data_IF_402928724264
#
_entry.id   IF_402928724264
#
_cell.length_a   1.000
_cell.length_b   1.000
_cell.length_c   1.000
_cell.angle_alpha   90.00
_cell.angle_beta   90.00
_cell.angle_gamma   90.00
#
_symmetry.space_group_name_H-M   'P 1'
#
loop_
_entity.id
_entity.type
_entity.pdbx_description
1 polymer ?
#
# COMPACT_ATOMS: atom_id res chain seq x y z
N UNK A 1 -84.39 43.97 32.85
CA UNK A 1 -84.27 42.64 31.20
C UNK A 1 -82.97 42.47 30.65
N UNK A 2 -82.06 43.60 30.91
CA UNK A 2 -80.63 43.75 30.43
C UNK A 2 -79.69 42.96 30.68
N UNK A 3 -79.61 42.31 32.03
CA UNK A 3 -78.90 41.66 32.85
C UNK A 3 -79.06 40.11 32.29
N UNK A 4 -80.29 39.61 31.80
CA UNK A 4 -80.15 37.75 31.58
C UNK A 4 -79.63 37.97 29.87
N UNK A 5 -79.74 38.89 29.19
CA UNK A 5 -79.25 38.67 27.61
C UNK A 5 -77.45 38.75 27.54
N UNK A 6 -77.18 39.70 28.27
CA UNK A 6 -75.08 39.63 28.17
C UNK A 6 -74.99 38.14 28.57
N UNK A 7 -75.59 37.31 29.80
CA UNK A 7 -74.81 36.24 30.22
C UNK A 7 -74.85 35.09 29.16
N UNK A 8 -75.76 35.27 28.38
CA UNK A 8 -76.45 34.34 26.83
C UNK A 8 -75.43 34.01 25.80
N UNK A 9 -75.56 35.19 25.66
CA UNK A 9 -74.40 36.03 24.98
C UNK A 9 -72.69 35.05 24.89
N UNK A 10 -72.25 35.67 25.92
CA UNK A 10 -70.91 35.45 26.85
C UNK A 10 -70.73 33.95 26.85
N UNK A 11 -72.10 33.13 26.91
CA UNK A 11 -71.42 31.52 27.20
C UNK A 11 -71.97 31.26 25.55
N UNK A 12 -72.73 31.70 24.35
CA UNK A 12 -72.37 31.13 23.23
C UNK A 12 -70.95 31.61 22.77
N UNK A 13 -70.30 32.59 23.14
CA UNK A 13 -69.03 32.98 22.51
C UNK A 13 -68.14 32.20 23.13
N UNK A 14 -67.86 31.78 24.18
CA UNK A 14 -67.27 30.93 24.66
C UNK A 14 -67.52 28.97 24.69
N UNK A 15 -68.48 28.53 24.23
CA UNK A 15 -68.63 27.55 23.51
C UNK A 15 -68.21 27.64 22.28
N UNK A 16 -68.17 28.27 21.16
CA UNK A 16 -67.98 28.52 19.84
C UNK A 16 -66.25 28.47 20.01
N UNK A 17 -65.83 29.25 21.11
CA UNK A 17 -64.21 29.24 21.17
C UNK A 17 -63.89 27.71 21.68
N UNK A 18 -64.24 26.78 22.33
CA UNK A 18 -63.89 25.73 22.68
C UNK A 18 -64.08 24.95 21.44
N UNK A 19 -65.27 25.19 20.67
CA UNK A 19 -65.56 24.19 19.42
C UNK A 19 -64.42 24.60 18.14
N UNK A 20 -64.28 25.61 18.36
CA UNK A 20 -62.99 26.17 17.58
C UNK A 20 -61.57 25.80 17.52
N UNK A 21 -61.58 25.70 19.17
CA UNK A 21 -59.95 25.40 19.43
C UNK A 21 -59.90 23.90 19.36
N UNK A 22 -60.55 23.14 19.40
CA UNK A 22 -60.99 21.45 18.77
C UNK A 22 -60.67 21.01 17.61
N UNK A 23 -61.43 21.76 16.90
CA UNK A 23 -61.03 21.42 15.34
C UNK A 23 -60.20 21.81 15.05
N UNK A 24 -59.24 22.83 15.19
CA UNK A 24 -57.55 23.40 14.99
C UNK A 24 -57.03 22.44 15.39
N UNK A 25 -57.06 21.27 16.47
CA UNK A 25 -55.90 20.32 17.52
C UNK A 25 -56.03 19.06 16.24
N UNK A 26 -57.74 18.83 15.83
CA UNK A 26 -57.68 17.64 15.36
C UNK A 26 -57.41 17.74 13.75
N UNK A 27 -57.70 18.68 12.77
CA UNK A 27 -56.57 19.63 11.78
C UNK A 27 -55.23 19.38 11.87
N UNK A 28 -54.48 19.78 12.93
CA UNK A 28 -52.97 19.59 13.56
C UNK A 28 -52.61 18.40 13.19
N UNK A 29 -53.20 17.32 14.18
CA UNK A 29 -53.01 15.82 14.20
C UNK A 29 -52.91 15.31 13.13
N UNK A 30 -54.47 15.55 12.28
CA UNK A 30 -54.17 14.73 10.76
C UNK A 30 -53.42 15.26 10.09
N UNK A 31 -52.85 16.18 9.55
CA UNK A 31 -51.63 16.97 9.43
C UNK A 31 -50.27 16.34 9.81
N UNK A 32 -50.14 15.90 10.55
CA UNK A 32 -48.86 15.44 11.49
C UNK A 32 -49.16 13.99 11.14
N UNK A 33 -50.26 13.30 11.29
CA UNK A 33 -50.01 12.02 11.09
C UNK A 33 -49.87 11.35 9.29
N UNK A 34 -50.53 12.29 8.94
CA UNK A 34 -50.42 12.25 7.23
C UNK A 34 -49.14 12.15 6.67
N UNK A 35 -48.36 13.21 7.43
CA UNK A 35 -46.94 13.88 7.01
C UNK A 35 -46.47 12.42 7.37
N UNK A 36 -46.27 12.14 8.30
CA UNK A 36 -45.16 10.89 8.88
C UNK A 36 -45.74 9.63 8.39
N UNK A 37 -47.10 9.39 7.69
CA UNK A 37 -47.59 8.30 7.07
C UNK A 37 -46.80 8.19 5.22
N UNK A 38 -46.64 9.28 4.80
CA UNK A 38 -46.20 9.74 3.82
C UNK A 38 -44.68 9.40 3.89
N UNK A 39 -44.19 10.32 4.80
CA UNK A 39 -42.14 9.75 5.06
C UNK A 39 -42.27 8.37 5.66
N UNK A 40 -42.56 7.72 5.87
CA UNK A 40 -42.74 5.93 6.25
C UNK A 40 -43.05 5.89 4.78
N UNK A 41 -43.89 6.01 4.03
CA UNK A 41 -43.92 5.09 2.59
C UNK A 41 -42.90 5.65 1.71
N UNK A 42 -42.35 6.77 1.87
CA UNK A 42 -41.47 7.01 1.13
C UNK A 42 -40.07 6.30 1.41
N UNK A 43 -39.93 6.19 2.92
CA UNK A 43 -38.75 5.59 3.07
C UNK A 43 -38.81 3.67 2.67
N UNK A 44 -40.75 3.65 2.72
CA UNK A 44 -40.69 1.75 2.68
C UNK A 44 -40.47 2.03 0.35
N UNK A 45 -40.73 2.78 -0.19
CA UNK A 45 -40.03 3.24 -1.54
C UNK A 45 -38.79 3.33 -2.51
N UNK A 46 -37.93 3.95 -0.75
CA UNK A 46 -36.41 3.82 -1.38
C UNK A 46 -36.17 2.88 -0.88
N UNK A 47 -36.61 2.02 0.35
CA UNK A 47 -35.82 0.60 0.79
C UNK A 47 -36.61 -0.53 -0.43
N UNK A 48 -37.50 -0.27 -1.32
CA UNK A 48 -37.75 -1.20 -2.21
C UNK A 48 -36.60 -0.90 -3.59
N UNK A 49 -36.78 0.08 -4.15
CA UNK A 49 -35.49 0.79 -4.90
C UNK A 49 -34.37 -0.27 -4.35
N UNK A 50 -33.93 0.25 -3.03
CA UNK A 50 -32.58 0.25 -3.04
C UNK A 50 -32.02 -1.64 -3.42
N UNK A 51 -33.41 -2.30 -2.66
CA UNK A 51 -33.19 -3.86 -2.78
C UNK A 51 -33.59 -4.11 -4.20
N UNK A 52 -34.02 -3.39 -5.21
CA UNK A 52 -34.34 -3.85 -6.45
C UNK A 52 -32.64 -3.74 -7.02
N UNK A 53 -32.37 -2.72 -6.95
CA UNK A 53 -30.60 -2.36 -8.08
C UNK A 53 -29.80 -2.72 -7.00
N UNK A 54 -29.85 -3.16 -5.94
CA UNK A 54 -28.99 -3.66 -5.10
C UNK A 54 -28.88 -5.77 -4.80
N UNK A 55 -29.33 -6.12 -5.70
CA UNK A 55 -30.17 -7.24 -5.26
C UNK A 55 -30.34 -7.93 -7.11
N UNK A 56 -30.25 -6.90 -7.73
CA UNK A 56 -30.12 -7.73 -9.05
C UNK A 56 -29.19 -8.05 -9.41
N UNK A 57 -28.83 -9.25 -9.46
CA UNK A 57 -27.82 -9.78 -10.08
C UNK A 57 -27.46 -10.17 -11.68
N UNK A 58 -27.71 -9.47 -12.01
CA UNK A 58 -27.65 -9.56 -13.77
C UNK A 58 -27.40 -11.02 -14.18
N UNK A 59 -27.94 -11.41 -15.20
CA UNK A 59 -28.51 -12.88 -15.47
C UNK A 59 -26.85 -12.87 -15.95
N UNK A 60 -26.03 -14.08 -16.05
CA UNK A 60 -25.13 -14.30 -16.46
C UNK A 60 -25.28 -14.27 -18.05
N UNK A 61 -24.94 -13.40 -18.82
CA UNK A 61 -25.29 -13.60 -20.33
C UNK A 61 -24.38 -14.90 -20.26
N UNK A 62 -25.03 -16.56 -20.85
CA UNK A 62 -24.21 -17.73 -20.98
C UNK A 62 -23.98 -17.69 -22.20
N UNK A 63 -22.89 -17.20 -23.20
CA UNK A 63 -22.76 -17.29 -24.15
C UNK A 63 -23.41 -18.41 -24.86
N UNK A 64 -24.27 -18.54 -26.45
CA UNK A 64 -23.97 -19.81 -26.96
C UNK A 64 -22.54 -20.43 -27.47
N UNK A 65 -22.77 -22.20 -26.95
CA UNK A 65 -21.77 -22.43 -27.40
C UNK A 65 -20.83 -22.05 -28.70
N UNK A 66 -19.70 -21.67 -28.74
CA UNK A 66 -18.99 -21.14 -30.02
C UNK A 66 -19.18 -22.19 -30.91
N UNK A 67 -19.64 -22.16 -32.20
CA UNK A 67 -19.16 -23.49 -32.89
C UNK A 67 -17.66 -23.21 -33.09
N UNK A 68 -17.51 -24.36 -33.45
CA UNK A 68 -16.19 -25.02 -33.35
C UNK A 68 -15.47 -24.12 -34.49
N UNK A 69 -14.51 -23.27 -34.38
CA UNK A 69 -13.67 -23.22 -35.74
C UNK A 69 -13.05 -23.99 -36.09
N UNK A 70 -12.46 -24.91 -37.25
CA UNK A 70 -11.92 -25.98 -37.58
C UNK A 70 -10.10 -26.06 -36.98
N UNK A 71 -9.84 -27.09 -36.14
CA UNK A 71 -8.78 -27.03 -35.55
C UNK A 71 -7.44 -26.65 -36.48
N UNK A 72 -7.15 -25.52 -36.55
CA UNK A 72 -5.82 -24.92 -37.11
C UNK A 72 -4.79 -26.07 -36.25
N UNK A 73 -3.90 -26.73 -36.44
CA UNK A 73 -3.29 -27.80 -36.04
C UNK A 73 -2.26 -26.73 -35.11
N UNK A 74 -2.35 -26.69 -33.83
CA UNK A 74 -1.50 -26.38 -32.69
C UNK A 74 -0.15 -27.06 -33.30
N UNK A 75 0.94 -26.08 -33.10
CA UNK A 75 2.64 -26.36 -33.49
C UNK A 75 2.73 -27.66 -32.50
N UNK A 76 3.22 -29.04 -32.45
CA UNK A 76 3.36 -29.64 -31.63
C UNK A 76 4.60 -29.43 -30.85
N UNK A 77 4.46 -28.86 -29.72
CA UNK A 77 5.24 -28.05 -28.66
C UNK A 77 6.20 -29.50 -28.84
N UNK A 78 7.77 -30.18 -29.02
CA UNK A 78 8.21 -30.65 -27.88
C UNK A 78 8.15 -30.83 -26.36
N UNK A 79 7.51 -32.43 -26.16
CA UNK A 79 7.24 -32.54 -24.62
C UNK A 79 9.11 -32.99 -24.15
N UNK A 80 9.50 -31.82 -23.78
CA UNK A 80 10.47 -31.83 -23.29
C UNK A 80 10.25 -33.10 -21.85
N UNK A 81 11.10 -34.55 -22.23
CA UNK A 81 10.74 -35.17 -20.88
C UNK A 81 10.88 -34.91 -19.74
N UNK A 82 9.98 -35.33 -18.66
CA UNK A 82 10.72 -34.27 -17.22
C UNK A 82 12.06 -34.97 -16.54
N UNK A 83 12.65 -33.63 -16.89
CA UNK A 83 14.28 -33.47 -16.33
C UNK A 83 13.94 -33.72 -15.14
N UNK A 84 14.27 -34.15 -14.23
CA UNK A 84 14.95 -34.64 -13.12
C UNK A 84 14.91 -33.53 -12.30
N UNK A 85 14.43 -33.23 -11.35
CA UNK A 85 14.80 -32.01 -10.42
C UNK A 85 16.63 -31.86 -10.31
N UNK A 86 17.14 -31.40 -10.87
CA UNK A 86 18.51 -31.25 -11.12
C UNK A 86 18.90 -30.87 -9.26
N UNK A 87 19.52 -32.07 -8.80
CA UNK A 87 20.27 -32.00 -7.66
C UNK A 87 20.33 -30.56 -6.46
N UNK A 88 19.70 -30.34 -5.80
CA UNK A 88 19.59 -28.93 -5.37
C UNK A 88 20.91 -28.22 -5.19
N UNK A 89 21.31 -27.21 -5.89
CA UNK A 89 22.83 -26.86 -5.94
C UNK A 89 23.32 -26.82 -4.40
N UNK A 90 24.29 -27.13 -4.20
CA UNK A 90 25.02 -27.27 -2.80
C UNK A 90 25.34 -25.46 -1.90
N UNK A 91 24.51 -25.35 -1.06
CA UNK A 91 24.67 -24.05 -0.35
C UNK A 91 25.77 -23.38 -0.90
N UNK A 92 25.92 -22.22 -1.34
CA UNK A 92 26.61 -21.41 -2.02
C UNK A 92 28.32 -21.34 -0.92
N UNK A 93 29.19 -21.48 -0.98
CA UNK A 93 30.20 -21.47 -0.05
C UNK A 93 30.70 -20.46 0.55
N UNK A 94 30.15 -20.20 1.82
CA UNK A 94 30.57 -18.46 2.35
C UNK A 94 31.73 -17.86 1.73
N UNK A 95 31.11 -16.88 0.89
CA UNK A 95 32.34 -15.91 0.57
C UNK A 95 33.23 -15.31 1.30
N UNK A 96 34.63 -15.93 1.11
CA UNK A 96 35.66 -15.48 2.58
C UNK A 96 36.03 -14.05 1.72
N UNK A 97 35.57 -13.32 2.42
CA UNK A 97 36.05 -11.71 2.98
C UNK A 97 36.97 -11.76 3.30
N UNK A 98 37.94 -11.17 2.34
CA UNK A 98 39.13 -10.83 3.12
C UNK A 98 39.22 -10.12 4.59
N UNK A 99 40.06 -10.47 5.46
CA UNK A 99 40.17 -9.87 6.36
C UNK A 99 39.82 -8.56 6.93
N UNK A 100 40.38 -7.18 5.74
CA UNK A 100 40.65 -6.16 5.96
C UNK A 100 39.32 -5.59 5.40
N UNK A 101 38.89 -6.17 4.82
CA UNK A 101 37.27 -5.33 4.51
C UNK A 101 35.97 -5.57 4.75
N UNK A 102 35.05 -4.40 5.72
CA UNK A 102 34.66 -4.53 6.41
C UNK A 102 32.92 -4.94 5.14
N UNK A 103 32.38 -5.99 5.83
CA UNK A 103 30.70 -6.22 5.14
C UNK A 103 30.36 -4.94 4.73
N UNK A 104 29.21 -5.05 3.93
CA UNK A 104 28.59 -3.75 3.19
C UNK A 104 27.28 -4.40 4.02
N UNK A 105 26.35 -2.60 4.42
CA UNK A 105 25.28 -3.04 5.10
C UNK A 105 24.48 -1.86 4.09
N UNK A 106 23.53 -1.70 3.45
CA UNK A 106 22.29 -0.97 3.18
C UNK A 106 21.31 -0.85 4.27
N UNK A 107 21.08 0.28 4.67
CA UNK A 107 19.64 0.46 6.00
C UNK A 107 19.01 1.51 4.94
N UNK A 108 17.80 0.88 4.83
CA UNK A 108 16.63 1.31 3.91
C UNK A 108 15.45 1.98 5.18
N UNK A 109 15.44 3.24 4.88
CA UNK A 109 13.71 4.22 5.75
C UNK A 109 12.61 4.34 4.66
N UNK A 110 12.09 3.33 5.22
CA UNK A 110 10.74 3.16 4.27
C UNK A 110 9.82 4.10 4.98
N UNK A 111 8.53 4.56 4.25
CA UNK A 111 7.13 5.34 4.53
C UNK A 111 7.33 6.70 4.80
N UNK A 112 8.85 7.33 4.27
CA UNK A 112 8.62 8.64 3.97
C UNK A 112 7.36 9.54 3.14
N UNK A 113 7.20 10.30 3.53
CA UNK A 113 6.31 11.45 2.80
C UNK A 113 4.79 12.28 3.52
N UNK A 114 5.28 11.99 4.76
CA UNK A 114 3.88 12.28 5.70
C UNK A 114 4.48 12.71 6.91
N UNK A 115 5.65 12.39 7.37
CA UNK A 115 6.54 13.36 8.22
C UNK A 115 7.34 13.69 7.99
N UNK A 116 7.63 15.39 8.36
CA UNK A 116 8.91 15.91 7.47
C UNK A 116 9.93 15.81 8.83
N UNK A 117 9.44 16.03 9.87
CA UNK A 117 9.91 16.36 11.06
C UNK A 117 10.97 14.90 11.41
N UNK A 118 10.27 14.04 11.54
CA UNK A 118 10.84 12.50 11.95
C UNK A 118 11.87 12.47 10.11
N UNK A 119 11.58 12.62 9.28
CA UNK A 119 12.62 12.16 8.13
C UNK A 119 13.82 13.32 8.24
N UNK A 120 12.98 14.75 8.84
CA UNK A 120 14.42 15.69 9.33
C UNK A 120 15.94 15.31 9.74
N UNK A 121 15.07 14.13 11.22
CA UNK A 121 16.27 13.69 11.89
C UNK A 121 16.87 12.63 11.16
N UNK A 122 16.11 11.92 10.81
CA UNK A 122 16.89 10.76 10.31
C UNK A 122 17.97 11.34 9.03
N UNK A 123 17.54 11.91 7.69
CA UNK A 123 18.67 12.98 6.69
C UNK A 123 19.41 13.45 7.90
N UNK A 124 19.79 13.63 9.40
CA UNK A 124 20.44 14.35 9.81
C UNK A 124 21.07 13.57 10.51
N UNK A 125 21.01 12.22 11.00
CA UNK A 125 21.98 10.91 11.21
C UNK A 125 23.49 10.80 10.26
N UNK A 126 24.76 10.68 11.39
CA UNK A 126 25.95 10.71 10.80
C UNK A 126 26.36 9.02 9.91
N UNK A 127 25.60 9.06 9.25
CA UNK A 127 25.71 7.75 8.30
C UNK A 127 25.35 8.01 6.71
N UNK A 128 25.36 6.79 6.62
CA UNK A 128 24.72 6.53 5.00
C UNK A 128 23.70 5.81 5.10
N UNK A 129 22.38 6.59 4.48
CA UNK A 129 21.57 5.53 3.99
C UNK A 129 20.98 5.88 3.01
N UNK A 130 19.50 5.04 2.68
CA UNK A 130 18.78 5.40 1.75
C UNK A 130 17.38 5.62 1.68
N UNK A 131 16.78 6.52 1.54
CA UNK A 131 15.31 6.98 1.38
C UNK A 131 14.45 6.75 0.85
N UNK A 132 13.26 5.65 1.38
CA UNK A 132 12.64 5.13 0.13
C UNK A 132 11.22 6.16 0.93
N UNK A 133 10.64 6.71 -0.16
CA UNK A 133 9.44 7.95 -0.21
C UNK A 133 8.18 7.26 -0.72
N UNK A 134 7.42 7.48 -0.24
CA UNK A 134 5.54 7.12 -0.69
C UNK A 134 5.05 8.10 -1.68
N UNK A 135 4.89 8.00 -2.64
CA UNK A 135 4.75 8.70 -3.75
C UNK A 135 2.90 9.69 -2.91
N UNK A 136 2.67 10.78 -3.79
CA UNK A 136 1.57 11.53 -3.69
C UNK A 136 1.47 12.07 -2.10
N UNK A 137 2.15 11.81 -0.87
CA UNK A 137 2.04 12.04 0.42
C UNK A 137 2.37 13.75 0.50
N UNK A 138 2.14 14.59 1.47
CA UNK A 138 2.25 15.91 1.34
C UNK A 138 3.53 16.49 1.78
N UNK A 139 4.53 15.90 1.67
CA UNK A 139 5.70 16.30 1.87
C UNK A 139 6.84 15.50 1.19
N UNK A 140 6.42 14.37 0.18
CA UNK A 140 7.19 13.57 -1.01
C UNK A 140 8.20 14.42 -1.12
N UNK A 141 8.02 15.39 -2.51
CA UNK A 141 8.56 15.98 -3.16
C UNK A 141 9.68 16.80 -2.11
N UNK A 142 9.86 17.32 -1.10
CA UNK A 142 9.80 18.02 -0.03
C UNK A 142 11.41 17.24 0.26
N UNK A 143 10.88 16.07 1.18
CA UNK A 143 11.66 14.80 1.93
C UNK A 143 12.75 14.57 0.54
N UNK A 144 12.04 13.90 -0.63
CA UNK A 144 13.05 13.35 -1.42
C UNK A 144 14.28 14.52 -1.81
N UNK A 145 13.80 15.77 -2.53
CA UNK A 145 14.83 16.70 -2.15
C UNK A 145 15.79 17.17 -1.37
N UNK A 146 15.51 16.80 0.02
CA UNK A 146 16.25 17.56 0.49
C UNK A 146 17.18 16.04 0.99
N UNK A 147 16.90 15.25 0.78
CA UNK A 147 17.55 13.51 1.13
C UNK A 147 18.67 13.75 -0.50
N UNK A 148 18.37 14.10 -1.64
CA UNK A 148 19.19 14.75 -2.88
C UNK A 148 20.27 15.34 -2.53
N UNK A 149 19.65 16.88 -1.79
CA UNK A 149 20.59 17.90 -1.80
C UNK A 149 21.89 17.40 -0.77
N UNK A 150 21.16 16.07 -0.11
CA UNK A 150 22.55 15.34 1.06
C UNK A 150 23.42 14.48 0.56
N UNK A 151 23.07 14.22 -1.00
CA UNK A 151 23.73 13.20 -1.56
C UNK A 151 23.01 11.31 -0.97
N UNK A 152 22.28 11.21 -0.60
CA UNK A 152 21.41 10.43 -0.14
C UNK A 152 20.73 9.12 -1.53
N UNK A 153 20.76 7.87 -1.70
CA UNK A 153 19.99 7.63 -2.67
C UNK A 153 18.41 7.43 -2.27
N UNK A 154 17.65 7.82 -3.14
CA UNK A 154 15.98 8.07 -2.97
C UNK A 154 15.86 6.64 -3.81
N UNK A 155 14.43 6.56 -3.11
CA UNK A 155 13.47 5.46 -3.85
C UNK A 155 12.22 5.78 -4.17
N UNK A 156 11.60 5.45 -4.70
CA UNK A 156 10.31 5.12 -4.72
C UNK A 156 9.75 3.94 -3.90
N UNK A 157 8.72 4.68 -2.62
CA UNK A 157 8.04 3.21 -2.29
C UNK A 157 6.71 2.64 -2.79
N UNK A 158 6.52 2.05 -3.67
CA UNK A 158 5.77 1.85 -4.28
C UNK A 158 4.54 0.78 -3.84
N UNK A 159 3.35 2.26 -3.41
CA UNK A 159 2.31 1.01 -2.70
C UNK A 159 1.71 0.14 -3.89
N UNK A 160 1.43 -1.13 -3.21
CA UNK A 160 1.51 -2.39 -4.11
C UNK A 160 -0.16 -3.38 -3.02
N UNK A 161 -0.53 -3.87 -3.78
CA UNK A 161 -1.56 -4.57 -3.22
C UNK A 161 -1.44 -5.87 -2.25
N UNK A 162 -1.68 -5.67 -1.02
CA UNK A 162 -1.79 -6.58 -0.06
C UNK A 162 -3.12 -7.43 -0.21
N UNK A 163 -2.61 -9.36 0.29
CA UNK A 163 -3.84 -9.77 0.20
C UNK A 163 -5.09 -9.31 0.95
N UNK A 164 -5.08 -8.52 2.35
CA UNK A 164 -5.92 -8.00 2.79
C UNK A 164 -6.69 -6.75 2.28
N UNK A 165 -6.29 -6.41 1.03
CA UNK A 165 -7.09 -5.48 0.42
C UNK A 165 -8.32 -6.00 0.06
N UNK A 166 -9.42 -4.95 0.26
CA UNK A 166 -9.56 -3.58 0.53
C UNK A 166 -9.41 -2.94 1.68
N UNK A 167 -9.14 -4.20 2.75
CA UNK A 167 -9.18 -4.18 4.47
C UNK A 167 -8.61 -3.29 4.93
N UNK A 168 -7.45 -3.41 4.58
CA UNK A 168 -5.60 -3.03 4.48
C UNK A 168 -5.70 -1.76 3.22
N UNK A 169 -5.43 -0.90 3.32
CA UNK A 169 -5.27 0.27 2.29
C UNK A 169 -3.40 0.79 1.80
N UNK A 170 -2.98 0.41 0.88
CA UNK A 170 -1.41 0.97 1.00
C UNK A 170 -1.46 2.54 1.09
N UNK A 171 -2.27 3.06 0.56
CA UNK A 171 -2.40 4.60 0.40
C UNK A 171 -2.73 5.07 -0.94
N UNK A 172 -2.53 6.56 -1.26
CA UNK A 172 -2.52 6.83 -2.65
C UNK A 172 -1.26 5.93 -3.63
N UNK A 173 -1.66 6.07 -5.08
CA UNK A 173 -0.77 5.59 -5.69
C UNK A 173 -0.74 3.89 -5.75
N UNK A 174 -1.74 3.39 -4.93
CA UNK A 174 -1.64 1.72 -4.93
C UNK A 174 -2.05 0.81 -6.62
N UNK A 175 -0.90 0.39 -6.75
CA UNK A 175 -1.18 -1.00 -7.89
C UNK A 175 -2.13 -1.82 -7.24
N UNK A 176 -3.27 -2.08 -8.07
CA UNK A 176 -4.05 -2.85 -8.00
C UNK A 176 -4.04 -4.20 -9.01
N UNK A 177 -3.59 -6.02 -8.66
CA UNK A 177 -3.89 -6.94 -9.50
C UNK A 177 -5.18 -6.98 -9.95
N UNK A 178 -6.82 -6.26 -9.96
CA UNK A 178 -7.84 -6.05 -10.57
C UNK A 178 -7.39 -5.29 -11.88
N UNK A 179 -6.69 -4.35 -12.14
CA UNK A 179 -6.19 -3.06 -12.86
C UNK A 179 -5.90 -3.64 -14.23
N UNK A 180 -6.07 -3.03 -15.51
CA UNK A 180 -6.24 -3.26 -16.83
C UNK A 180 -4.45 -3.18 -17.34
N UNK A 181 -3.73 -3.89 -17.60
CA UNK A 181 -2.00 -3.00 -18.03
C UNK A 181 -2.11 -1.97 -18.09
N UNK A 182 -2.88 -0.99 -18.90
CA UNK A 182 -2.77 0.44 -19.69
C UNK A 182 -3.13 1.14 -18.09
N UNK A 183 -4.01 0.75 -17.26
CA UNK A 183 -3.70 1.78 -15.84
C UNK A 183 -3.17 1.16 -15.21
N UNK A 184 -2.45 -0.25 -14.67
CA UNK A 184 -1.17 -0.41 -13.98
C UNK A 184 0.08 0.30 -14.55
N UNK A 185 0.41 0.30 -15.59
CA UNK A 185 0.91 1.32 -16.37
C UNK A 185 1.13 2.82 -16.00
N UNK A 186 0.08 3.23 -16.19
CA UNK A 186 -0.33 4.51 -16.08
C UNK A 186 0.24 5.39 -14.81
N UNK A 187 -0.39 4.73 -14.01
CA UNK A 187 -0.55 4.92 -12.22
C UNK A 187 0.66 4.54 -11.85
N UNK A 188 1.54 3.37 -12.37
CA UNK A 188 2.67 3.69 -11.75
C UNK A 188 4.21 4.36 -12.78
N UNK A 189 3.77 4.94 -13.92
CA UNK A 189 4.23 6.15 -14.17
C UNK A 189 4.04 7.20 -13.07
N UNK A 190 2.87 7.83 -13.10
CA UNK A 190 2.21 8.63 -12.28
C UNK A 190 3.15 9.03 -10.63
N UNK A 191 3.08 7.50 -10.65
CA UNK A 191 4.11 7.28 -9.02
C UNK A 191 5.52 7.72 -8.81
N UNK A 192 6.05 7.20 -10.49
CA UNK A 192 7.61 7.23 -10.49
C UNK A 192 7.65 8.78 -10.78
N UNK A 193 6.81 9.67 -11.43
CA UNK A 193 7.25 10.98 -11.91
C UNK A 193 6.57 11.78 -10.63
N UNK A 194 5.87 11.21 -9.28
CA UNK A 194 6.06 11.93 -8.26
C UNK A 194 7.02 12.11 -7.08
N UNK A 195 8.05 11.12 -7.39
CA UNK A 195 9.33 10.92 -6.75
C UNK A 195 10.08 11.59 -7.56
N UNK A 196 10.84 12.46 -7.08
CA UNK A 196 12.35 13.24 -8.10
C UNK A 196 13.59 12.38 -7.25
N UNK A 197 14.58 12.09 -8.17
CA UNK A 197 15.79 11.94 -8.20
C UNK A 197 15.73 10.74 -7.80
N UNK A 198 14.61 9.81 -8.18
CA UNK A 198 14.89 8.02 -7.51
C UNK A 198 15.95 7.56 -8.28
N UNK A 199 16.64 6.13 -7.77
CA UNK A 199 17.77 5.48 -8.18
C UNK A 199 17.10 4.16 -8.51
N UNK A 200 15.55 4.07 -7.92
CA UNK A 200 15.55 2.23 -7.41
C UNK A 200 13.54 2.46 -7.07
N UNK A 201 13.27 1.80 -6.78
CA UNK A 201 12.02 1.38 -6.39
C UNK A 201 12.00 0.06 -5.46
N UNK A 202 11.26 0.18 -3.85
CA UNK A 202 11.08 -1.06 -3.34
C UNK A 202 9.59 -1.29 -2.99
N UNK A 203 8.74 -2.07 -2.79
CA UNK A 203 7.07 -2.58 -2.93
C UNK A 203 7.18 -2.15 -1.25
N UNK A 204 5.89 -0.85 -1.00
CA UNK A 204 5.04 -0.68 0.05
C UNK A 204 3.63 -1.53 -0.15
N UNK A 205 4.07 -2.72 1.33
CA UNK A 205 3.01 -4.17 0.87
C UNK A 205 3.11 -4.71 0.19
N UNK A 206 2.46 -5.70 -0.47
CA UNK A 206 2.13 -6.27 -2.22
C UNK A 206 2.21 -7.64 -1.98
N UNK A 207 2.04 -8.19 -0.67
CA UNK A 207 1.86 -9.29 -0.25
C UNK A 207 0.66 -10.46 -1.38
N UNK A 208 0.38 -9.73 -2.14
CA UNK A 208 -0.82 -9.92 -3.37
C UNK A 208 0.05 -9.56 -4.55
N UNK A 209 -0.11 -8.65 -4.88
CA UNK A 209 0.59 -7.91 -5.86
C UNK A 209 2.25 -8.41 -6.29
N UNK A 210 3.10 -8.81 -5.33
CA UNK A 210 4.26 -9.57 -5.56
C UNK A 210 4.41 -10.83 -5.99
N UNK A 211 3.53 -11.52 -5.67
CA UNK A 211 2.65 -13.22 -6.55
C UNK A 211 2.32 -13.03 -7.84
N UNK A 212 1.90 -12.16 -8.39
CA UNK A 212 1.14 -12.18 -9.50
C UNK A 212 2.35 -12.06 -10.39
N UNK A 213 3.26 -13.14 -11.51
CA UNK A 213 3.68 -12.63 -12.88
C UNK A 213 3.78 -11.67 -13.65
N UNK A 214 2.45 -12.03 -14.09
CA UNK A 214 1.82 -11.12 -15.32
C UNK A 214 2.31 -9.55 -15.42
N UNK A 215 1.78 -8.74 -13.55
CA UNK A 215 1.72 -7.81 -13.14
C UNK A 215 3.17 -7.47 -12.80
N UNK A 216 4.23 -8.05 -12.27
CA UNK A 216 5.42 -7.56 -11.69
C UNK A 216 5.96 -7.81 -13.19
N UNK A 217 6.18 -8.71 -14.10
CA UNK A 217 6.79 -8.73 -15.57
C UNK A 217 6.26 -6.86 -16.39
N UNK A 218 5.20 -6.61 -15.94
CA UNK A 218 4.89 -5.15 -16.45
C UNK A 218 5.63 -4.01 -15.61
N UNK A 219 5.41 -4.09 -14.29
CA UNK A 219 6.49 -2.98 -13.88
C UNK A 219 7.35 -3.07 -13.57
N UNK A 220 8.18 -4.45 -13.64
CA UNK A 220 10.06 -4.44 -14.50
C UNK A 220 10.48 -4.00 -15.39
N UNK A 221 9.34 -4.06 -16.68
CA UNK A 221 9.86 -3.60 -18.09
C UNK A 221 9.62 -2.38 -17.86
N UNK A 222 9.34 -1.73 -16.70
CA UNK A 222 8.83 0.06 -16.87
C UNK A 222 10.36 0.60 -16.23
N UNK A 223 10.45 -0.61 -15.13
CA UNK A 223 11.73 -0.22 -14.17
C UNK A 223 13.21 -0.13 -15.31
N UNK A 224 12.99 -1.20 -16.10
CA UNK A 224 14.47 -1.39 -17.20
C UNK A 224 13.82 -0.07 -18.09
N UNK A 225 13.21 0.46 -18.62
CA UNK A 225 13.15 1.35 -19.35
C UNK A 225 13.73 2.95 -19.04
N UNK A 226 13.36 2.70 -17.30
CA UNK A 226 13.66 4.12 -16.74
C UNK A 226 14.88 3.73 -16.22
N UNK A 227 16.42 2.67 -16.39
CA UNK A 227 17.15 2.57 -15.58
C UNK A 227 17.11 2.41 -14.22
N UNK A 228 15.78 1.92 -13.46
CA UNK A 228 16.12 1.32 -11.89
C UNK A 228 16.08 0.50 -11.21
N UNK A 229 16.90 0.27 -9.88
CA UNK A 229 16.93 -1.12 -9.71
C UNK A 229 15.77 -1.28 -8.56
N UNK A 230 15.31 -2.57 -8.21
CA UNK A 230 14.09 -2.92 -7.04
C UNK A 230 15.08 -3.77 -5.78
N UNK A 231 14.43 -3.61 -5.09
CA UNK A 231 14.77 -4.00 -3.32
C UNK A 231 13.07 -4.73 -3.31
N UNK A 232 13.51 -5.79 -3.08
CA UNK A 232 11.60 -6.40 -2.38
C UNK A 232 12.02 -6.52 -1.29
N UNK A 233 10.64 -5.81 -0.66
CA UNK A 233 10.32 -5.47 0.72
C UNK A 233 10.33 -7.05 1.39
N UNK A 234 10.18 -8.28 0.70
CA UNK A 234 9.52 -9.31 1.36
C UNK A 234 8.12 -9.18 1.74
N UNK A 235 7.15 -8.66 1.45
CA UNK A 235 6.44 -8.92 2.46
C UNK A 235 5.58 -10.19 1.93
N UNK A 236 5.70 -10.90 1.79
CA UNK A 236 5.15 -12.64 1.54
C UNK A 236 6.53 -13.32 1.04
N UNK A 237 6.01 -14.45 1.75
CA UNK A 237 7.53 -15.67 0.87
C UNK A 237 7.43 -15.86 -0.19
N UNK A 238 6.35 -15.95 -0.50
CA UNK A 238 5.64 -16.14 -2.20
C UNK A 238 6.02 -15.33 -3.07
N UNK A 239 6.52 -14.57 -3.05
CA UNK A 239 6.89 -13.51 -3.58
C UNK A 239 7.67 -13.54 -5.04
N UNK A 240 7.53 -13.62 -6.03
CA UNK A 240 7.99 -13.67 -7.82
C UNK A 240 9.24 -13.24 -8.12
N UNK A 241 9.54 -11.48 -7.19
CA UNK A 241 10.69 -10.23 -7.41
C UNK A 241 11.88 -10.73 -8.30
N UNK A 242 12.45 -11.82 -7.64
CA UNK A 242 14.26 -11.98 -7.63
C UNK A 242 13.97 -12.83 -9.05
N UNK A 243 12.80 -13.76 -9.74
CA UNK A 243 12.86 -14.48 -10.83
C UNK A 243 12.48 -13.36 -11.61
N UNK A 244 11.39 -12.79 -12.13
CA UNK A 244 11.12 -11.62 -12.89
C UNK A 244 12.08 -10.33 -12.83
N UNK A 245 12.89 -9.98 -11.96
CA UNK A 245 13.77 -9.33 -11.82
C UNK A 245 15.00 -9.99 -12.94
N UNK A 246 15.30 -11.01 -12.56
CA UNK A 246 16.58 -11.69 -13.58
C UNK A 246 15.76 -12.07 -14.53
N UNK A 247 14.88 -11.97 -15.35
CA UNK A 247 14.37 -11.90 -16.53
C UNK A 247 14.47 -10.97 -17.36
N UNK A 248 14.59 -10.48 -16.87
CA UNK A 248 14.38 -8.62 -17.20
C UNK A 248 15.47 -7.70 -17.08
N UNK A 249 16.78 -8.46 -16.51
CA UNK A 249 18.43 -7.96 -16.09
C UNK A 249 17.82 -6.44 -15.50
N UNK A 250 16.96 -6.49 -14.77
CA UNK A 250 17.19 -5.58 -13.50
C UNK A 250 18.24 -5.78 -12.58
N UNK A 251 19.17 -4.80 -12.00
CA UNK A 251 19.64 -4.91 -11.05
C UNK A 251 18.71 -4.78 -9.35
N UNK A 252 18.61 -5.93 -9.01
CA UNK A 252 18.21 -6.27 -7.54
C UNK A 252 19.04 -7.16 -6.74
N UNK A 253 17.95 -6.84 -5.39
CA UNK A 253 18.14 -7.12 -3.94
C UNK A 253 16.86 -7.63 -3.25
N UNK A 254 17.03 -7.84 -1.79
CA UNK A 254 16.02 -8.21 -1.90
C UNK A 254 16.24 -8.22 0.03
N UNK A 255 15.36 -7.80 1.28
CA UNK A 255 15.46 -7.63 2.26
C UNK A 255 15.79 -8.56 2.86
N UNK A 256 17.28 -8.72 3.97
CA UNK A 256 17.71 -9.62 4.81
C UNK A 256 16.76 -9.50 6.08
N UNK A 257 16.44 -7.96 7.07
CA UNK A 257 16.17 -7.93 8.13
C UNK A 257 15.22 -6.99 7.93
N UNK A 258 14.38 -6.91 8.87
CA UNK A 258 13.24 -6.22 9.49
C UNK A 258 13.51 -5.50 10.42
N UNK A 259 14.22 -4.35 10.52
CA UNK A 259 15.08 -3.72 12.31
C UNK A 259 13.86 -2.93 12.84
N UNK A 260 12.63 -3.03 12.27
CA UNK A 260 11.55 -2.45 13.60
C UNK A 260 9.98 -2.96 13.55
N UNK A 261 9.91 -4.19 12.62
CA UNK A 261 8.36 -4.43 13.01
C UNK A 261 7.74 -4.60 14.13
N UNK A 262 8.24 -4.45 14.98
CA UNK A 262 8.30 -4.10 16.48
C UNK A 262 9.21 -3.19 17.05
N UNK A 263 8.29 -2.54 17.28
CA UNK A 263 8.68 -0.92 17.69
C UNK A 263 9.13 -1.10 19.26
N UNK A 264 10.00 -1.91 19.28
CA UNK A 264 10.69 -2.17 20.88
C UNK A 264 12.23 -2.09 20.88
N UNK A 265 12.93 -1.80 21.61
CA UNK A 265 13.95 -0.53 21.74
C UNK A 265 14.95 -1.91 21.77
N UNK A 266 14.86 -3.20 22.51
CA UNK A 266 15.60 -4.52 22.60
C UNK A 266 15.42 -5.50 21.16
N UNK A 267 14.48 -5.40 20.63
CA UNK A 267 13.94 -6.00 19.14
C UNK A 267 14.90 -5.48 18.48
N UNK A 268 14.38 -4.01 18.04
CA UNK A 268 15.15 -2.60 17.50
C UNK A 268 17.38 -3.35 17.21
N UNK A 269 17.67 -3.34 18.50
CA UNK A 269 19.04 -3.42 18.90
C UNK A 269 19.24 -5.05 18.15
N UNK A 270 18.30 -6.12 18.38
CA UNK A 270 18.87 -7.83 18.31
C UNK A 270 18.79 -7.68 16.49
N UNK A 271 17.95 -6.89 15.71
CA UNK A 271 17.72 -6.85 14.40
C UNK A 271 19.24 -6.50 14.12
N UNK A 272 19.35 -5.16 14.31
CA UNK A 272 20.57 -4.56 14.34
C UNK A 272 22.06 -5.17 14.25
N UNK A 273 21.50 -6.32 15.59
CA UNK A 273 23.20 -7.23 15.05
C UNK A 273 22.26 -8.31 14.23
N UNK A 274 21.78 -8.68 14.12
CA UNK A 274 21.52 -9.96 13.26
C UNK A 274 21.29 -9.29 11.99
N UNK A 275 21.19 -8.45 11.57
CA UNK A 275 22.13 -7.53 10.78
C UNK A 275 23.26 -7.50 9.81
N UNK A 276 24.02 -7.32 10.85
CA UNK A 276 25.40 -7.34 11.25
C UNK A 276 26.48 -8.72 10.67
N UNK A 277 25.75 -9.66 11.62
CA UNK A 277 25.62 -11.15 11.17
C UNK A 277 25.59 -11.50 10.27
N UNK A 278 24.40 -11.53 9.54
CA UNK A 278 24.24 -11.36 8.35
C UNK A 278 25.13 -11.23 7.05
N UNK A 279 25.56 -10.16 7.38
CA UNK A 279 26.75 -9.03 6.68
C UNK A 279 27.79 -9.85 6.03
N UNK A 280 28.45 -10.35 7.82
CA UNK A 280 29.61 -10.96 7.93
C UNK A 280 29.80 -11.96 7.32
N UNK A 281 28.50 -13.33 7.21
CA UNK A 281 28.27 -13.67 6.34
C UNK A 281 28.53 -13.73 4.75
N UNK A 282 27.74 -13.20 4.71
CA UNK A 282 27.49 -13.20 2.95
C UNK A 282 27.98 -12.01 2.40
N UNK A 283 28.94 -11.34 3.27
CA UNK A 283 29.55 -9.65 2.39
C UNK A 283 28.81 -8.85 2.54
N UNK A 284 27.26 -9.28 2.24
CA UNK A 284 26.30 -7.69 2.32
C UNK A 284 25.62 -8.41 3.03
N UNK A 285 24.78 -7.06 3.29
CA UNK A 285 22.75 -7.63 3.84
C UNK A 285 21.78 -5.95 4.18
N UNK A 286 20.71 -6.35 3.87
CA UNK A 286 19.75 -5.35 3.42
C UNK A 286 19.41 -4.82 4.89
N UNK A 287 19.25 -4.19 5.24
CA UNK A 287 18.21 -4.09 6.40
C UNK A 287 16.93 -2.93 6.00
N UNK A 288 15.92 -2.96 6.55
CA UNK A 288 14.36 -2.34 6.04
C UNK A 288 14.10 -1.61 7.48
N UNK A 289 13.62 -0.17 7.72
CA UNK A 289 13.67 0.43 9.11
C UNK A 289 12.08 1.19 8.94
N UNK A 290 11.66 1.93 9.37
CA UNK A 290 10.37 2.39 9.45
C UNK A 290 10.70 4.34 10.01
N UNK A 291 10.08 5.24 9.97
CA UNK A 291 10.12 6.67 10.69
C UNK A 291 9.44 6.82 11.58
N UNK A 292 9.95 5.68 12.68
CA UNK A 292 9.40 6.00 14.09
C UNK A 292 10.16 6.25 14.93
N UNK A 293 9.56 6.94 16.18
CA UNK A 293 10.32 7.90 17.00
C UNK A 293 12.04 6.92 17.95
N UNK A 294 11.03 5.40 18.02
CA UNK A 294 12.01 4.88 19.07
C UNK A 294 13.16 4.07 17.70
N UNK A 295 12.69 3.84 16.86
CA UNK A 295 13.55 3.11 15.64
C UNK A 295 14.47 4.62 15.35
N UNK A 296 14.45 5.70 14.77
CA UNK A 296 15.64 6.64 14.99
C UNK A 296 16.47 7.02 16.47
N UNK A 297 15.72 7.02 17.79
CA UNK A 297 16.62 6.77 19.01
C UNK A 297 17.57 5.56 18.60
N UNK A 298 17.40 4.17 18.78
CA UNK A 298 18.24 3.47 18.74
C UNK A 298 19.59 3.39 17.35
N UNK A 299 18.96 3.88 16.38
CA UNK A 299 19.73 3.63 15.11
C UNK A 299 20.97 4.95 15.88
N UNK A 300 20.36 5.97 16.21
CA UNK A 300 21.56 7.29 16.54
C UNK A 300 22.07 6.67 17.55
N UNK A 301 21.91 5.64 18.39
CA UNK A 301 22.82 5.36 19.74
C UNK A 301 23.50 4.10 19.33
N UNK A 302 23.10 3.19 18.09
CA UNK A 302 23.83 2.12 18.09
C UNK A 302 24.80 2.70 16.59
N UNK A 303 25.20 3.44 15.89
CA UNK A 303 25.56 4.24 14.70
C UNK A 303 26.73 4.05 14.99
N UNK A 304 27.86 4.69 15.80
CA UNK A 304 28.66 4.43 15.62
C UNK A 304 29.40 3.46 16.41
N UNK A 305 28.56 1.91 16.74
CA UNK A 305 28.90 0.55 16.63
C UNK A 305 28.97 0.10 15.54
N UNK A 306 28.15 0.14 15.17
CA UNK A 306 27.24 0.12 13.77
C UNK A 306 28.68 0.47 12.41
N UNK A 307 28.92 1.32 12.48
CA UNK A 307 30.06 1.52 11.71
C UNK A 307 31.40 1.16 11.74
N UNK A 308 31.71 0.72 13.30
CA UNK A 308 33.24 -0.50 13.08
C UNK A 308 32.69 -1.57 12.93
N UNK A 309 32.02 -1.97 12.61
CA UNK A 309 31.58 -3.46 12.63
C UNK A 309 31.22 -3.96 10.83
N UNK A 310 30.86 -2.55 10.08
CA UNK A 310 30.04 -2.74 8.64
C UNK A 310 30.56 -1.41 8.38
N UNK A 311 30.65 -1.22 6.76
CA UNK A 311 30.17 -0.24 5.72
C UNK A 311 29.18 0.24 5.49
N UNK A 312 28.27 1.16 5.91
CA UNK A 312 27.35 1.44 5.34
C UNK A 312 27.25 2.53 4.13
N UNK A 313 26.59 1.25 3.22
CA UNK A 313 26.69 2.35 1.89
C UNK A 313 25.21 2.50 1.38
N UNK A 314 24.56 3.22 0.33
CA UNK A 314 23.54 3.38 -0.50
C UNK A 314 23.14 1.91 -1.00
N UNK A 315 21.31 1.89 -1.19
CA UNK A 315 21.21 0.60 -1.57
C UNK A 315 21.48 0.42 -3.21
N UNK A 316 21.90 1.19 -3.66
CA UNK A 316 22.60 1.09 -5.31
C UNK A 316 24.16 0.58 -5.39
N UNK A 317 24.73 0.59 -4.33
CA UNK A 317 25.90 -0.31 -4.11
C UNK A 317 25.76 -1.91 -3.54
N UNK A 318 24.35 -1.99 -3.27
CA UNK A 318 24.58 -3.66 -3.02
C UNK A 318 23.35 -4.48 -4.34
N UNK A 319 22.81 -3.95 -4.90
CA UNK A 319 22.06 -4.31 -5.74
C UNK A 319 22.99 -5.20 -7.10
N UNK A 320 22.48 -6.40 -7.61
CA UNK A 320 22.89 -6.77 -8.64
C UNK A 320 22.32 -7.30 -9.82
N UNK A 321 22.76 -7.44 -10.99
CA UNK A 321 22.05 -8.25 -11.80
C UNK A 321 22.20 -9.37 -11.61
N UNK A 322 21.28 -10.55 -11.22
CA UNK A 322 21.02 -11.69 -11.38
C UNK A 322 21.44 -12.25 -12.99
N UNK A 323 22.73 -13.13 -12.49
CA UNK A 323 23.28 -13.41 -13.86
C UNK A 323 22.68 -15.03 -14.14
#
# INVERSE_FOLDING_TARGET
>A
MVKRKTIKKRAKKKARKKTRKKTSLTASLIKIVSGLAILLLLVFLAGLLAHHFLLRKEPVKVLPPSQKAPITQIPTFEIYPEKEIPPEKPPLKPKIIPPDELPKVAIIIDDLGYDRFIAKKFLALDGVFTFSVLPHGPYTKKIARAAEAKGYDIMLHLPMEPIEYPSINPGPGVLLTSMSPDELIEQLRKDLDDVPSIKGVNNHMGSRMTTVSTQMYQIFSILKQRNLFFIDSRSTAKTICEPSARLLQIPFAQRDVFIDHIPDAKFIRKQLRQLVKIAKRKGVAVGIAHPHKITYKIIRQELPELKKKVRLVPASRIVKVAG
#
